data_IF_181822779377
#
_entry.id   IF_181822779377
#
_cell.length_a   1.000
_cell.length_b   1.000
_cell.length_c   1.000
_cell.angle_alpha   90.00
_cell.angle_beta   90.00
_cell.angle_gamma   90.00
#
_symmetry.space_group_name_H-M   'P 1'
#
loop_
_entity.id
_entity.type
_entity.pdbx_description
1 polymer ?
#
# COMPACT_ATOMS: atom_id res chain seq x y z
N UNK A 1 -32.73 30.31 -18.91
CA UNK A 1 -31.83 30.09 -19.66
C UNK A 1 -30.26 30.52 -18.87
N UNK A 2 -30.36 32.10 -17.86
CA UNK A 2 -29.15 32.26 -17.56
C UNK A 2 -28.34 31.41 -16.29
N UNK A 3 -29.37 30.75 -15.36
CA UNK A 3 -29.28 29.93 -14.36
C UNK A 3 -28.65 28.70 -14.58
N UNK A 4 -29.14 28.49 -15.91
CA UNK A 4 -28.74 26.58 -16.60
C UNK A 4 -27.31 26.96 -17.31
N UNK A 5 -27.68 28.24 -17.65
CA UNK A 5 -25.75 28.06 -18.03
C UNK A 5 -24.94 28.50 -17.14
N UNK A 6 -25.14 29.09 -15.61
CA UNK A 6 -24.13 29.68 -14.62
C UNK A 6 -24.14 27.99 -13.91
N UNK A 7 -24.94 27.04 -14.16
CA UNK A 7 -24.92 25.87 -13.46
C UNK A 7 -24.83 24.56 -13.92
N UNK A 8 -24.34 24.78 -15.44
CA UNK A 8 -23.25 24.32 -16.71
C UNK A 8 -21.91 24.64 -16.73
N UNK A 9 -21.53 25.73 -16.45
CA UNK A 9 -20.31 26.77 -16.43
C UNK A 9 -19.78 25.98 -14.89
N UNK A 10 -20.50 26.29 -13.64
CA UNK A 10 -20.08 26.07 -12.48
C UNK A 10 -19.75 24.34 -12.48
N UNK A 11 -20.61 23.58 -12.66
CA UNK A 11 -20.40 21.96 -13.18
C UNK A 11 -19.52 21.71 -14.19
N UNK A 12 -19.23 22.22 -14.98
CA UNK A 12 -17.94 22.34 -16.14
C UNK A 12 -16.38 22.59 -15.28
N UNK A 13 -16.61 23.31 -14.91
CA UNK A 13 -15.10 24.21 -13.15
C UNK A 13 -14.84 22.96 -12.41
N UNK A 14 -15.91 22.33 -11.32
CA UNK A 14 -16.04 21.59 -11.15
C UNK A 14 -15.46 20.01 -11.50
N UNK A 15 -16.07 19.33 -12.87
CA UNK A 15 -15.42 18.49 -13.36
C UNK A 15 -13.73 19.10 -13.96
N UNK A 16 -13.28 20.08 -13.76
CA UNK A 16 -11.96 20.86 -14.29
C UNK A 16 -10.89 20.87 -13.22
N UNK A 17 -11.52 20.61 -12.14
CA UNK A 17 -11.06 21.30 -10.57
C UNK A 17 -9.38 20.60 -10.75
N UNK A 18 -9.60 19.68 -10.19
CA UNK A 18 -8.20 18.52 -10.65
C UNK A 18 -7.13 18.83 -11.45
N UNK A 19 -7.67 18.79 -13.19
CA UNK A 19 -6.51 18.91 -13.81
C UNK A 19 -5.86 20.87 -13.52
N UNK A 20 -7.02 21.81 -13.27
CA UNK A 20 -6.60 22.93 -12.55
C UNK A 20 -5.66 22.76 -11.73
N UNK A 21 -5.78 22.52 -10.52
CA UNK A 21 -5.05 22.63 -9.55
C UNK A 21 -3.82 21.63 -10.16
N UNK A 22 -3.64 20.71 -10.79
CA UNK A 22 -2.18 19.95 -11.40
C UNK A 22 -1.70 20.75 -12.32
N UNK A 23 -2.29 21.51 -12.77
CA UNK A 23 -1.49 22.46 -14.21
C UNK A 23 -0.59 23.56 -13.38
N UNK A 24 -1.57 24.17 -12.00
CA UNK A 24 -0.58 25.37 -11.30
C UNK A 24 0.28 24.26 -10.50
N UNK A 25 0.66 23.03 -10.46
CA UNK A 25 1.51 22.76 -9.51
C UNK A 25 3.48 22.78 -10.47
N UNK A 26 3.00 22.99 -11.70
CA UNK A 26 4.00 23.34 -12.99
C UNK A 26 4.82 22.23 -12.81
N UNK A 27 4.35 20.99 -12.75
CA UNK A 27 5.34 19.14 -13.34
C UNK A 27 5.49 19.68 -14.79
N UNK A 28 4.68 20.81 -15.66
CA UNK A 28 4.97 20.58 -17.17
C UNK A 28 6.71 21.02 -17.15
N UNK A 29 7.31 21.65 -16.18
CA UNK A 29 9.17 21.89 -16.34
C UNK A 29 9.73 20.73 -16.14
N UNK A 30 9.34 19.67 -15.41
CA UNK A 30 10.22 18.41 -15.00
C UNK A 30 10.80 18.03 -16.75
N UNK A 31 12.28 17.66 -17.20
CA UNK A 31 12.20 17.51 -18.30
C UNK A 31 11.95 16.00 -18.54
N UNK A 32 12.13 15.35 -17.69
CA UNK A 32 12.30 13.67 -17.76
C UNK A 32 10.64 13.07 -17.60
N UNK A 33 10.34 13.10 -18.85
CA UNK A 33 8.96 12.11 -18.81
C UNK A 33 8.48 11.29 -17.42
N UNK A 34 9.33 10.39 -17.56
CA UNK A 34 9.39 9.54 -16.37
C UNK A 34 8.61 10.04 -14.77
N UNK A 35 9.63 10.89 -14.59
CA UNK A 35 9.39 11.90 -13.45
C UNK A 35 7.71 12.90 -13.34
N UNK A 36 7.89 13.09 -14.50
CA UNK A 36 6.46 14.15 -15.05
C UNK A 36 5.55 13.38 -14.50
N UNK A 37 5.35 12.15 -15.56
CA UNK A 37 4.28 11.51 -15.49
C UNK A 37 3.90 11.14 -14.16
N UNK A 38 5.26 10.34 -13.47
CA UNK A 38 4.73 10.09 -12.11
C UNK A 38 4.40 10.81 -10.65
N UNK A 39 4.37 11.82 -11.14
CA UNK A 39 4.49 13.43 -10.33
C UNK A 39 2.91 13.74 -10.65
N UNK A 40 2.70 13.69 -11.64
CA UNK A 40 0.88 14.11 -12.04
C UNK A 40 0.49 12.91 -11.61
N UNK A 41 0.59 11.74 -11.85
CA UNK A 41 -0.20 10.39 -11.09
C UNK A 41 -0.39 10.50 -9.50
N UNK A 42 0.75 10.89 -8.86
CA UNK A 42 1.00 10.87 -7.51
C UNK A 42 0.03 12.19 -6.70
N UNK A 43 0.11 13.00 -7.52
CA UNK A 43 -1.11 13.92 -7.49
C UNK A 43 -2.07 14.03 -7.06
N UNK A 44 -2.48 13.73 -8.58
CA UNK A 44 -3.91 12.86 -8.61
C UNK A 44 -4.66 11.84 -7.50
N UNK A 45 -3.32 10.89 -7.03
CA UNK A 45 -3.95 10.21 -6.51
C UNK A 45 -3.95 10.67 -4.47
N UNK A 46 -3.50 11.69 -4.52
CA UNK A 46 -3.01 12.52 -3.13
C UNK A 46 -4.40 13.46 -2.89
N UNK A 47 -4.61 13.94 -4.12
CA UNK A 47 -5.53 14.83 -4.15
C UNK A 47 -7.18 14.13 -3.99
N UNK A 48 -7.14 13.32 -4.80
CA UNK A 48 -7.98 11.98 -4.30
C UNK A 48 -8.27 11.16 -3.27
N UNK A 49 -7.35 11.36 -2.34
CA UNK A 49 -7.28 10.42 -1.32
C UNK A 49 -6.71 9.18 -1.54
N UNK A 50 -7.29 8.78 -3.06
CA UNK A 50 -6.47 7.07 -3.11
C UNK A 50 -5.37 6.39 -2.52
N UNK A 51 -3.99 7.92 -2.30
CA UNK A 51 -3.18 6.42 -1.58
C UNK A 51 -3.56 6.30 0.02
N UNK A 52 -4.94 6.60 1.02
CA UNK A 52 -5.03 6.03 1.99
C UNK A 52 -5.86 4.81 1.93
N UNK A 53 -6.38 4.05 0.93
CA UNK A 53 -7.08 2.84 0.14
C UNK A 53 -5.94 1.83 -0.42
N UNK A 54 -5.72 0.87 0.56
CA UNK A 54 -4.95 -0.31 -0.01
C UNK A 54 -5.63 -1.17 -0.65
N UNK A 55 -4.94 -2.34 -1.08
CA UNK A 55 -5.84 -2.85 -2.05
C UNK A 55 -6.26 -3.98 -1.74
N UNK A 56 -6.70 -4.59 -0.45
CA UNK A 56 -7.51 -5.64 0.43
C UNK A 56 -8.58 -4.49 0.27
N UNK A 57 -9.05 -3.15 0.86
CA UNK A 57 -10.37 -2.37 0.95
C UNK A 57 -10.76 -2.03 -0.23
N UNK A 58 -9.82 -1.85 -1.59
CA UNK A 58 -10.65 -1.94 -2.75
C UNK A 58 -10.98 -3.12 -3.51
N UNK A 59 -10.36 -4.43 -3.24
CA UNK A 59 -11.30 -5.80 -3.70
C UNK A 59 -12.44 -6.07 -2.92
N UNK A 60 -12.61 -5.30 -1.58
CA UNK A 60 -13.58 -5.75 -0.69
C UNK A 60 -14.60 -4.49 -1.16
N UNK A 61 -14.72 -3.80 -1.63
CA UNK A 61 -15.59 -2.60 -2.33
C UNK A 61 -15.85 -3.42 -3.95
N UNK A 62 -14.89 -3.96 -4.61
CA UNK A 62 -15.43 -4.63 -5.30
C UNK A 62 -16.41 -5.71 -5.13
N UNK A 63 -15.99 -6.54 -4.36
CA UNK A 63 -17.02 -7.61 -3.98
C UNK A 63 -18.09 -7.10 -3.92
N UNK A 64 -18.42 -6.06 -2.43
CA UNK A 64 -19.22 -5.47 -1.86
C UNK A 64 -20.64 -5.02 -3.06
N UNK A 65 -19.92 -4.52 -4.14
CA UNK A 65 -20.50 -4.10 -5.54
C UNK A 65 -21.27 -4.92 -6.50
N UNK A 66 -20.60 -6.25 -6.55
CA UNK A 66 -20.77 -7.50 -7.18
C UNK A 66 -19.65 -7.57 -8.36
N UNK A 67 -18.67 -6.70 -8.20
CA UNK A 67 -17.78 -6.55 -9.84
C UNK A 67 -16.63 -7.55 -9.86
N UNK A 68 -16.92 -8.37 -8.91
CA UNK A 68 -16.30 -9.76 -8.79
C UNK A 68 -17.05 -10.79 -9.26
N UNK A 69 -18.83 -10.77 -10.18
CA UNK A 69 -18.75 -11.41 -10.28
C UNK A 69 -19.19 -11.37 -12.03
N UNK A 70 -19.20 -10.12 -12.49
CA UNK A 70 -19.73 -9.68 -13.78
C UNK A 70 -18.36 -10.12 -14.48
N UNK A 71 -18.49 -10.28 -15.84
CA UNK A 71 -17.62 -10.23 -16.45
C UNK A 71 -16.84 -9.30 -17.56
N UNK A 72 -15.38 -9.00 -17.49
CA UNK A 72 -14.24 -8.04 -17.33
C UNK A 72 -15.25 -7.46 -18.61
N UNK A 73 -15.63 -7.46 -19.57
CA UNK A 73 -16.15 -6.69 -21.13
C UNK A 73 -17.44 -6.19 -20.36
N UNK A 74 -18.12 -6.39 -19.36
CA UNK A 74 -19.14 -5.82 -19.06
C UNK A 74 -19.07 -4.23 -18.08
N UNK A 75 -19.75 -3.62 -19.43
CA UNK A 75 -20.07 -2.23 -19.32
C UNK A 75 -21.20 -1.72 -18.08
N UNK A 76 -20.37 -0.61 -17.14
CA UNK A 76 -21.43 -0.10 -16.18
C UNK A 76 -21.64 1.34 -16.21
N UNK A 77 -22.92 1.90 -15.60
CA UNK A 77 -22.70 3.50 -16.13
C UNK A 77 -22.16 4.13 -14.87
N UNK A 78 -22.23 5.16 -15.35
CA UNK A 78 -21.27 6.47 -14.80
C UNK A 78 -22.20 6.44 -12.87
N UNK A 79 -23.47 6.07 -12.81
CA UNK A 79 -24.10 6.13 -11.67
C UNK A 79 -23.82 5.06 -10.96
N UNK A 80 -23.69 3.53 -11.48
CA UNK A 80 -23.14 2.13 -10.90
C UNK A 80 -21.65 2.77 -9.96
N UNK A 81 -20.86 3.56 -11.08
CA UNK A 81 -19.37 3.70 -10.82
C UNK A 81 -19.37 4.63 -9.59
N UNK A 82 -20.03 5.08 -9.23
CA UNK A 82 -20.41 6.56 -8.26
C UNK A 82 -20.45 5.90 -7.03
N UNK A 83 -21.36 4.68 -7.10
CA UNK A 83 -21.96 3.98 -6.06
C UNK A 83 -20.98 3.25 -5.73
N UNK A 84 -19.81 2.64 -6.36
CA UNK A 84 -18.54 1.65 -5.90
C UNK A 84 -17.72 2.79 -5.40
N UNK A 85 -17.41 3.77 -5.67
CA UNK A 85 -16.59 4.90 -5.82
C UNK A 85 -17.13 5.58 -4.16
N UNK A 86 -18.27 5.40 -3.90
CA UNK A 86 -18.57 5.85 -2.86
C UNK A 86 -18.55 5.03 -1.55
N UNK A 87 -18.84 3.42 -1.54
CA UNK A 87 -18.30 2.15 -0.83
C UNK A 87 -17.46 2.57 -0.64
N UNK A 88 -16.01 3.03 -1.53
CA UNK A 88 -15.07 3.09 -1.36
C UNK A 88 -14.96 3.89 -0.26
N UNK A 89 -14.73 5.12 -0.46
CA UNK A 89 -14.73 6.52 0.85
C UNK A 89 -15.53 6.40 1.92
N UNK A 90 -16.47 5.67 1.62
CA UNK A 90 -17.51 6.20 3.21
C UNK A 90 -16.89 4.87 4.12
N UNK A 91 -16.08 3.51 3.72
CA UNK A 91 -15.70 2.37 4.07
C UNK A 91 -14.12 3.56 4.87
N UNK A 92 -13.44 4.01 4.51
CA UNK A 92 -11.80 4.57 4.91
C UNK A 92 -12.72 5.42 5.61
N UNK A 93 -13.69 6.33 5.36
CA UNK A 93 -14.11 7.29 6.47
C UNK A 93 -14.21 6.66 7.92
N UNK A 94 -14.85 5.51 8.06
CA UNK A 94 -15.42 5.20 9.11
C UNK A 94 -14.20 4.30 9.98
N UNK A 95 -13.10 3.80 9.47
CA UNK A 95 -11.50 3.23 9.60
C UNK A 95 -10.53 4.42 10.03
N UNK A 96 -11.13 5.07 9.60
CA UNK A 96 -9.90 6.56 10.04
C UNK A 96 -9.71 7.32 11.28
N UNK A 97 -8.96 7.43 11.89
CA UNK A 97 -9.22 8.53 13.01
C UNK A 97 -10.02 9.31 12.84
N UNK A 98 -10.94 10.13 13.80
CA UNK A 98 -11.71 10.96 13.86
C UNK A 98 -10.38 12.12 13.37
N UNK A 99 -9.29 12.82 14.03
CA UNK A 99 -8.70 13.74 13.51
C UNK A 99 -7.84 13.50 12.23
N UNK A 100 -8.37 12.58 11.18
CA UNK A 100 -7.70 12.16 9.92
C UNK A 100 -8.95 12.14 8.83
N UNK A 101 -9.99 12.52 8.98
CA UNK A 101 -11.03 12.50 7.89
C UNK A 101 -11.27 12.91 7.23
N UNK A 102 -11.48 12.69 6.11
CA UNK A 102 -11.12 13.49 4.82
C UNK A 102 -13.04 13.88 4.29
N UNK A 103 -12.70 14.59 3.24
CA UNK A 103 -14.25 15.15 2.96
C UNK A 103 -14.33 14.34 1.74
N UNK A 104 -15.28 12.71 2.17
CA UNK A 104 -16.10 12.27 1.57
C UNK A 104 -16.55 12.65 0.09
N UNK A 105 -17.77 13.45 0.20
CA UNK A 105 -18.18 13.82 -1.10
C UNK A 105 -16.80 14.41 -2.22
N UNK A 106 -16.34 14.93 -1.69
CA UNK A 106 -15.00 15.97 -2.65
C UNK A 106 -14.21 14.73 -3.17
N UNK A 107 -13.52 13.68 -2.65
CA UNK A 107 -12.99 12.74 -3.13
C UNK A 107 -13.89 11.47 -3.98
N UNK A 108 -14.95 11.59 -4.14
CA UNK A 108 -15.93 10.76 -4.72
C UNK A 108 -15.87 11.46 -6.24
N UNK A 109 -16.61 12.97 -6.08
CA UNK A 109 -16.43 13.53 -7.10
C UNK A 109 -15.01 13.95 -8.02
N UNK A 110 -14.10 14.37 -7.07
CA UNK A 110 -12.25 14.45 -7.82
C UNK A 110 -12.42 13.03 -9.02
N UNK A 111 -12.17 12.09 -8.17
CA UNK A 111 -12.10 10.78 -8.69
C UNK A 111 -13.10 10.11 -9.58
N UNK A 112 -14.43 10.56 -9.10
CA UNK A 112 -15.36 9.98 -10.31
C UNK A 112 -14.66 10.66 -11.45
N UNK A 113 -14.87 12.18 -11.86
CA UNK A 113 -14.51 13.23 -12.77
C UNK A 113 -13.17 12.78 -13.85
N UNK A 114 -12.13 12.49 -12.79
CA UNK A 114 -10.83 11.84 -13.35
C UNK A 114 -11.02 10.36 -14.07
N UNK A 115 -11.85 9.48 -13.71
CA UNK A 115 -12.15 7.80 -14.37
C UNK A 115 -13.07 8.04 -15.47
N UNK A 116 -14.08 9.14 -15.65
CA UNK A 116 -14.81 9.25 -16.55
C UNK A 116 -13.67 10.25 -17.38
N UNK A 117 -13.19 11.05 -17.36
CA UNK A 117 -12.19 11.50 -18.19
C UNK A 117 -10.80 10.94 -18.39
N UNK A 118 -10.59 9.59 -17.80
CA UNK A 118 -9.39 8.96 -19.06
C UNK A 118 -10.15 7.69 -19.27
N UNK A 119 -11.10 7.20 -19.35
CA UNK A 119 -12.25 6.40 -19.70
C UNK A 119 -13.30 6.49 -20.41
N UNK A 120 -13.81 7.43 -20.67
CA UNK A 120 -15.18 7.47 -21.23
C UNK A 120 -14.98 8.69 -21.96
N UNK A 121 -13.53 8.78 -23.31
CA UNK A 121 -12.98 9.29 -24.18
C UNK A 121 -14.33 9.61 -25.16
N UNK A 122 -15.24 8.81 -25.45
CA UNK A 122 -16.40 8.63 -26.28
C UNK A 122 -17.60 9.56 -25.85
N UNK A 123 -18.08 10.07 -24.38
CA UNK A 123 -18.82 10.01 -23.81
C UNK A 123 -19.99 9.51 -23.97
N UNK A 124 -19.60 8.37 -23.83
CA UNK A 124 -21.30 7.26 -23.73
C UNK A 124 -21.80 7.02 -22.39
N UNK A 125 -21.25 7.42 -21.57
CA UNK A 125 -21.53 7.31 -19.84
C UNK A 125 -21.16 6.28 -18.82
N UNK A 126 -20.19 5.22 -20.62
CA UNK A 126 -20.30 4.19 -19.98
C UNK A 126 -18.61 3.29 -19.48
N UNK A 127 -18.30 2.64 -18.56
CA UNK A 127 -16.91 1.86 -18.24
C UNK A 127 -17.01 0.60 -18.71
N UNK A 128 -16.08 -0.07 -18.66
CA UNK A 128 -15.94 -1.29 -18.37
C UNK A 128 -15.78 -1.93 -17.14
N UNK A 129 -16.13 -2.66 -16.53
CA UNK A 129 -15.55 -3.75 -14.71
C UNK A 129 -14.11 -3.36 -15.05
N UNK A 130 -13.35 -4.43 -15.85
CA UNK A 130 -12.08 -4.35 -16.22
C UNK A 130 -11.32 -2.75 -15.72
N UNK A 131 -11.86 -1.78 -16.82
CA UNK A 131 -10.98 -0.71 -16.61
C UNK A 131 -11.12 0.06 -15.24
N UNK A 132 -12.36 0.29 -14.33
CA UNK A 132 -12.48 0.24 -13.01
C UNK A 132 -11.57 -0.20 -12.68
N UNK A 133 -11.59 -1.56 -12.67
CA UNK A 133 -10.55 -2.60 -11.35
C UNK A 133 -9.34 -2.03 -11.59
N UNK A 134 -8.93 -1.93 -13.09
CA UNK A 134 -7.50 -1.99 -13.29
C UNK A 134 -6.72 -0.46 -13.00
N UNK A 135 -7.40 0.44 -13.07
CA UNK A 135 -7.46 1.85 -12.51
C UNK A 135 -7.49 2.10 -11.34
N UNK A 136 -8.90 1.49 -10.39
CA UNK A 136 -8.15 1.48 -8.70
C UNK A 136 -7.55 1.12 -8.28
N UNK A 137 -7.43 -0.12 -8.70
CA UNK A 137 -6.15 -1.23 -8.71
C UNK A 137 -4.63 -0.68 -8.42
N UNK A 138 -4.74 0.03 -9.97
CA UNK A 138 -3.27 0.75 -10.01
C UNK A 138 -3.06 1.84 -9.10
N UNK A 139 -4.08 2.46 -8.79
CA UNK A 139 -4.01 3.91 -8.40
C UNK A 139 -4.04 4.26 -6.62
N UNK A 140 -4.40 2.75 -6.14
CA UNK A 140 -4.78 2.57 -4.58
C UNK A 140 -3.05 2.89 -3.96
N UNK A 141 -3.34 2.86 -2.29
CA UNK A 141 -2.30 2.59 -2.29
C UNK A 141 -1.65 1.56 -1.18
N UNK A 142 -0.55 1.35 -0.42
CA UNK A 142 -0.07 0.06 -0.60
C UNK A 142 0.78 -0.14 -1.29
N UNK A 143 1.51 -1.69 -0.72
CA UNK A 143 2.71 -2.02 -1.25
C UNK A 143 2.53 -2.00 -2.73
N UNK A 144 3.08 -1.80 -3.66
CA UNK A 144 3.31 -2.65 -5.03
C UNK A 144 3.38 -3.90 -5.44
N UNK A 145 3.87 -4.97 -4.56
CA UNK A 145 3.86 -6.01 -4.70
C UNK A 145 2.12 -6.98 -4.53
N UNK A 146 1.27 -6.43 -3.83
CA UNK A 146 0.13 -6.47 -3.41
C UNK A 146 -0.95 -6.57 -4.12
N UNK A 147 -0.66 -5.25 -5.09
CA UNK A 147 -1.11 -4.50 -5.64
C UNK A 147 -1.02 -5.04 -7.58
N UNK A 148 0.61 -5.89 -7.75
CA UNK A 148 0.49 -6.36 -8.93
C UNK A 148 0.30 -8.01 -8.61
N UNK A 149 0.11 -8.57 -7.56
CA UNK A 149 -0.61 -9.96 -7.54
C UNK A 149 -1.86 -9.87 -7.88
N UNK A 150 -2.19 -9.22 -7.01
CA UNK A 150 -3.99 -8.51 -7.57
C UNK A 150 -3.89 -8.43 -9.17
N UNK A 151 -3.40 -7.71 -9.70
CA UNK A 151 -3.25 -7.54 -11.07
C UNK A 151 -3.30 -9.01 -12.07
N UNK A 152 -2.55 -9.70 -11.55
CA UNK A 152 -1.83 -10.55 -12.47
C UNK A 152 -2.82 -11.62 -11.96
N UNK A 153 -3.59 -11.95 -11.02
CA UNK A 153 -5.03 -12.84 -10.56
C UNK A 153 -6.27 -12.46 -11.38
N UNK A 154 -6.40 -11.03 -11.85
CA UNK A 154 -7.20 -10.85 -13.05
C UNK A 154 -7.14 -10.80 -14.39
N UNK A 155 -6.06 -11.32 -14.72
CA UNK A 155 -5.09 -11.69 -15.68
C UNK A 155 -4.40 -12.99 -16.03
N UNK A 156 -4.71 -14.34 -15.16
CA UNK A 156 -3.98 -15.76 -14.97
C UNK A 156 -5.32 -16.07 -15.57
N UNK A 157 -4.73 -17.08 -16.05
CA UNK A 157 -6.33 -18.57 -15.96
C UNK A 157 -5.67 -19.43 -14.72
N UNK A 158 -7.07 -20.27 -14.73
CA UNK A 158 -6.98 -21.54 -13.24
C UNK A 158 -5.16 -22.08 -13.06
N UNK A 159 -4.97 -22.11 -14.03
CA UNK A 159 -3.71 -23.09 -14.06
C UNK A 159 -2.20 -21.85 -13.51
N UNK A 160 -2.61 -20.65 -13.14
CA UNK A 160 -1.44 -20.00 -12.88
C UNK A 160 -0.94 -18.87 -13.92
N UNK A 161 -1.05 -19.63 -15.15
CA UNK A 161 -0.68 -18.49 -16.63
C UNK A 161 -0.98 -17.65 -16.55
N UNK A 162 -0.55 -16.43 -17.20
CA UNK A 162 -1.05 -15.24 -17.93
C UNK A 162 -1.67 -15.61 -19.24
N UNK A 163 -2.63 -14.92 -19.35
CA UNK A 163 -3.70 -14.85 -20.64
C UNK A 163 -3.29 -13.52 -21.32
N UNK A 164 -2.32 -13.38 -21.88
CA UNK A 164 -1.19 -12.90 -23.06
C UNK A 164 -2.60 -11.76 -23.37
N UNK A 165 -3.67 -11.81 -24.08
CA UNK A 165 -4.94 -10.84 -24.47
C UNK A 165 -5.69 -10.23 -23.12
N UNK A 166 -5.29 -10.58 -21.98
CA UNK A 166 -5.79 -10.39 -20.78
C UNK A 166 -4.98 -8.99 -20.11
N UNK A 167 -3.83 -10.12 -20.67
CA UNK A 167 -2.64 -8.94 -20.13
C UNK A 167 -2.42 -7.25 -21.18
N UNK A 168 -2.43 -7.53 -22.90
CA UNK A 168 -2.84 -6.43 -23.67
C UNK A 168 -3.76 -5.76 -23.47
N UNK A 169 -5.05 -6.60 -22.64
CA UNK A 169 -6.07 -5.24 -22.37
C UNK A 169 -5.65 -4.50 -21.11
N UNK A 170 -5.34 -5.11 -20.14
CA UNK A 170 -4.44 -4.15 -19.20
C UNK A 170 -3.81 -3.02 -19.48
N UNK A 171 -2.46 -3.20 -20.52
CA UNK A 171 -1.64 -2.62 -20.63
C UNK A 171 -2.59 -1.24 -21.45
N UNK A 172 -3.51 -1.54 -22.18
CA UNK A 172 -5.13 -0.75 -23.14
C UNK A 172 -5.40 -0.01 -21.52
N UNK A 173 -6.09 -0.04 -20.63
CA UNK A 173 -6.54 0.38 -19.87
C UNK A 173 -5.40 1.42 -18.80
N UNK A 174 -4.37 0.61 -17.91
CA UNK A 174 -3.46 1.14 -17.30
C UNK A 174 -2.87 2.68 -17.83
N UNK A 175 -2.57 2.42 -19.34
CA UNK A 175 -2.00 3.62 -20.06
C UNK A 175 -2.65 4.32 -20.54
N UNK A 176 -4.02 4.20 -20.74
CA UNK A 176 -4.90 5.42 -20.43
C UNK A 176 -4.46 6.58 -19.20
N UNK A 177 -4.24 6.03 -17.40
CA UNK A 177 -3.82 7.13 -16.67
C UNK A 177 -3.14 8.28 -17.30
N UNK A 178 -1.55 7.69 -17.50
CA UNK A 178 -0.59 8.90 -18.48
C UNK A 178 -0.94 9.45 -19.80
N UNK A 179 -2.04 9.02 -20.22
CA UNK A 179 -2.77 10.16 -21.29
C UNK A 179 -3.44 10.84 -20.64
N UNK A 180 -4.52 10.26 -19.42
CA UNK A 180 -5.02 11.46 -19.31
C UNK A 180 -4.86 12.73 -18.29
N UNK A 181 -3.06 12.46 -17.89
CA UNK A 181 -2.34 13.51 -17.22
C UNK A 181 -1.73 14.62 -18.48
N UNK A 182 -2.38 14.05 -19.97
CA UNK A 182 -1.29 15.04 -20.93
C UNK A 182 0.06 13.93 -20.76
N UNK A 183 0.36 12.88 -21.04
CA UNK A 183 2.02 12.50 -20.88
C UNK A 183 1.77 11.06 -21.87
N UNK A 184 0.57 11.04 -22.69
CA UNK A 184 0.43 9.92 -24.08
C UNK A 184 1.33 9.90 -24.76
N UNK A 185 1.98 10.76 -25.42
CA UNK A 185 3.14 10.98 -26.31
C UNK A 185 4.49 10.02 -25.90
N UNK A 186 4.80 10.08 -24.49
CA UNK A 186 5.81 9.40 -23.88
C UNK A 186 5.17 7.75 -23.26
N UNK A 187 3.98 7.50 -23.18
CA UNK A 187 3.47 6.30 -22.48
C UNK A 187 2.12 6.29 -23.22
N UNK A 188 1.80 6.55 -24.06
CA UNK A 188 0.59 5.80 -24.50
C UNK A 188 0.41 4.34 -24.96
N UNK A 189 -0.96 3.77 -24.82
CA UNK A 189 -0.30 2.47 -25.68
C UNK A 189 0.09 2.54 -26.93
N UNK A 190 0.97 1.20 -27.20
CA UNK A 190 1.15 0.89 -28.23
C UNK A 190 1.07 -0.91 -28.83
N UNK A 191 0.74 -1.36 -29.98
CA UNK A 191 0.74 -2.59 -30.57
C UNK A 191 1.88 -3.16 -29.94
N UNK A 192 2.83 -2.72 -30.39
CA UNK A 192 4.55 -3.34 -29.36
C UNK A 192 4.39 -3.41 -27.88
N UNK A 193 3.64 -2.63 -27.54
CA UNK A 193 4.29 -2.21 -25.80
C UNK A 193 3.55 -3.89 -24.85
N UNK A 194 2.96 -5.07 -25.38
CA UNK A 194 2.79 -6.62 -25.09
C UNK A 194 4.74 -7.09 -25.23
N UNK A 195 5.02 -6.87 -26.16
CA UNK A 195 6.32 -7.30 -26.83
C UNK A 195 7.12 -7.23 -26.28
N UNK A 196 7.13 -5.74 -25.74
CA UNK A 196 8.64 -5.26 -24.79
C UNK A 196 8.17 -5.25 -23.73
N UNK A 197 7.23 -5.62 -23.40
CA UNK A 197 7.29 -6.28 -21.62
C UNK A 197 7.26 -7.85 -21.61
N UNK A 198 7.01 -8.75 -22.52
CA UNK A 198 7.15 -10.08 -22.43
C UNK A 198 7.20 -10.73 -23.97
N UNK A 199 8.60 -11.48 -24.41
CA UNK A 199 7.97 -11.73 -25.20
C UNK A 199 7.67 -12.89 -25.41
N UNK A 200 6.82 -13.50 -26.75
CA UNK A 200 5.05 -13.83 -26.75
C UNK A 200 5.71 -15.99 -27.20
N UNK A 201 6.50 -16.44 -26.23
CA UNK A 201 6.80 -17.37 -26.35
C UNK A 201 7.19 -17.98 -25.07
N UNK A 202 7.03 -17.15 -23.88
CA UNK A 202 7.01 -17.59 -22.91
C UNK A 202 5.95 -17.64 -21.91
N UNK A 203 5.77 -19.25 -21.51
CA UNK A 203 4.87 -18.69 -19.95
C UNK A 203 5.30 -18.35 -19.09
N UNK A 204 4.36 -17.45 -18.99
CA UNK A 204 4.56 -16.47 -17.64
C UNK A 204 3.86 -16.88 -16.21
N UNK A 205 4.49 -17.04 -15.55
CA UNK A 205 4.04 -17.20 -13.95
C UNK A 205 3.47 -15.95 -12.88
N UNK A 206 3.08 -16.05 -11.83
CA UNK A 206 3.37 -14.74 -10.83
C UNK A 206 4.87 -14.64 -10.84
N UNK A 207 5.79 -15.20 -10.30
CA UNK A 207 7.37 -14.46 -9.73
C UNK A 207 7.37 -13.80 -11.09
N UNK A 208 7.76 -14.69 -12.06
CA UNK A 208 8.34 -13.97 -13.60
C UNK A 208 7.31 -12.63 -14.31
N UNK A 209 6.67 -12.46 -13.58
CA UNK A 209 5.84 -11.47 -13.86
C UNK A 209 6.17 -10.46 -12.99
N UNK A 210 6.20 -10.42 -11.64
CA UNK A 210 6.50 -10.13 -10.39
C UNK A 210 8.25 -9.48 -10.55
N UNK A 211 9.03 -10.18 -11.11
CA UNK A 211 10.56 -9.58 -11.92
C UNK A 211 10.45 -9.15 -13.17
N UNK A 212 9.79 -9.18 -13.73
CA UNK A 212 9.89 -7.75 -14.71
C UNK A 212 9.21 -6.65 -14.82
N UNK A 213 8.14 -6.76 -13.49
CA UNK A 213 7.78 -5.71 -13.55
C UNK A 213 8.47 -4.95 -12.28
N UNK A 214 9.22 -5.68 -11.76
CA UNK A 214 10.19 -5.00 -10.28
C UNK A 214 11.65 -4.69 -11.02
N UNK A 215 11.88 -4.74 -12.32
CA UNK A 215 13.18 -4.71 -13.29
C UNK A 215 13.47 -3.51 -13.04
N UNK A 216 14.98 -3.02 -12.85
CA UNK A 216 16.25 -2.03 -12.86
C UNK A 216 16.70 -2.13 -14.21
N UNK A 217 16.17 -1.56 -15.24
CA UNK A 217 15.08 -0.67 -15.09
C UNK A 217 13.48 -1.57 -15.66
N UNK A 218 12.34 -1.57 -14.87
CA UNK A 218 11.46 -1.81 -15.88
C UNK A 218 10.69 -1.94 -16.87
N UNK A 219 10.06 -2.46 -17.49
CA UNK A 219 9.02 -2.18 -18.93
C UNK A 219 8.75 -0.60 -19.47
N UNK A 220 9.16 -0.27 -20.66
CA UNK A 220 9.55 1.69 -20.48
C UNK A 220 7.91 2.10 -20.67
N UNK A 221 7.13 1.53 -20.96
CA UNK A 221 5.98 1.70 -20.65
C UNK A 221 5.45 1.94 -19.87
N UNK A 222 5.79 1.38 -18.56
CA UNK A 222 5.07 0.90 -17.33
C UNK A 222 6.13 1.58 -16.01
N UNK A 223 7.27 2.47 -16.54
CA UNK A 223 8.50 2.72 -15.67
C UNK A 223 7.60 4.19 -14.74
N UNK A 224 7.32 4.55 -15.21
CA UNK A 224 6.11 5.62 -14.14
C UNK A 224 5.81 5.00 -12.50
N UNK A 225 5.03 3.55 -13.24
CA UNK A 225 4.08 2.90 -11.93
C UNK A 225 5.14 2.92 -10.80
N UNK A 226 6.25 1.97 -10.75
CA UNK A 226 7.21 2.06 -9.82
C UNK A 226 7.69 2.97 -9.25
N UNK A 227 8.15 4.15 -10.19
CA UNK A 227 8.67 4.96 -10.09
C UNK A 227 7.78 6.30 -8.99
N UNK A 228 6.48 6.35 -9.51
CA UNK A 228 5.15 7.06 -8.43
C UNK A 228 5.10 6.24 -7.14
N UNK A 229 5.47 4.76 -7.08
CA UNK A 229 5.44 4.36 -5.51
C UNK A 229 6.77 4.69 -4.90
N UNK A 230 7.89 4.81 -5.36
CA UNK A 230 9.40 5.38 -4.86
C UNK A 230 9.16 6.73 -4.47
N UNK A 231 8.10 7.32 -5.01
CA UNK A 231 8.08 8.87 -4.97
C UNK A 231 6.98 8.87 -3.51
N UNK A 232 6.04 8.11 -3.41
CA UNK A 232 5.05 7.92 -2.27
C UNK A 232 5.98 7.60 -1.05
N UNK A 233 7.47 6.96 -0.98
CA UNK A 233 8.15 6.68 -0.10
C UNK A 233 9.37 7.55 0.47
N UNK A 234 10.04 8.59 -0.45
CA UNK A 234 10.85 9.20 -0.34
C UNK A 234 10.20 10.92 -0.01
N UNK A 235 8.88 11.01 -0.28
CA UNK A 235 8.51 12.50 -0.31
C UNK A 235 8.42 12.82 1.12
N UNK A 236 8.60 11.82 2.52
CA UNK A 236 9.18 12.79 3.60
C UNK A 236 10.73 11.96 3.95
N UNK A 237 11.56 11.84 3.18
CA UNK A 237 12.90 11.57 3.03
C UNK A 237 13.89 13.00 3.32
N UNK A 238 14.31 13.31 4.75
CA UNK A 238 15.36 14.03 4.75
C UNK A 238 16.20 14.00 4.73
N UNK A 239 17.24 14.86 3.76
CA UNK A 239 18.41 14.88 3.52
C UNK A 239 19.57 15.96 3.93
N UNK A 240 20.52 15.85 5.37
CA UNK A 240 20.98 17.32 5.71
C UNK A 240 22.43 17.41 4.94
N UNK A 241 22.50 17.97 3.50
CA UNK A 241 23.14 17.64 2.67
C UNK A 241 22.49 19.15 1.77
N UNK A 242 23.20 20.36 1.62
CA UNK A 242 23.29 21.47 0.34
C UNK A 242 23.14 21.31 -0.72
N UNK A 243 22.57 21.72 -1.57
CA UNK A 243 22.45 21.54 -2.94
C UNK A 243 23.48 22.10 -3.70
N UNK A 244 24.34 21.75 -4.51
CA UNK A 244 25.73 22.53 -5.02
C UNK A 244 24.68 23.95 -5.98
N UNK A 245 23.35 23.78 -6.54
CA UNK A 245 22.61 24.44 -7.30
C UNK A 245 21.92 26.06 -6.62
N UNK A 246 20.73 25.14 -6.25
CA UNK A 246 19.62 26.08 -5.22
C UNK A 246 20.49 26.39 -4.13
N UNK A 247 21.97 26.21 -3.57
CA UNK A 247 21.70 26.28 -2.11
C UNK A 247 21.04 26.01 -1.15
N UNK A 248 20.14 25.56 -1.17
CA UNK A 248 19.08 24.69 -0.58
C UNK A 248 20.25 23.90 1.14
N UNK A 249 19.84 24.58 2.21
CA UNK A 249 21.08 24.05 3.18
C UNK A 249 20.61 22.20 3.46
N UNK A 250 19.48 21.77 2.95
CA UNK A 250 18.74 20.45 3.21
C UNK A 250 17.52 20.05 2.08
N UNK A 251 17.57 18.61 1.93
CA UNK A 251 17.07 18.36 0.44
C UNK A 251 15.65 17.35 1.45
N UNK A 252 14.58 17.50 0.78
CA UNK A 252 13.65 16.65 0.98
C UNK A 252 13.16 15.81 -0.14
N UNK A 253 12.78 14.63 -0.47
CA UNK A 253 12.53 13.87 -1.26
C UNK A 253 13.76 12.75 -2.00
N UNK A 254 14.21 12.34 -3.01
CA UNK A 254 15.42 12.48 -3.85
C UNK A 254 16.48 13.29 -4.23
N UNK A 255 17.61 12.17 -3.70
CA UNK A 255 18.94 13.17 -3.68
C UNK A 255 19.49 13.01 -5.14
N UNK A 256 20.13 13.43 -5.55
CA UNK A 256 20.72 12.52 -6.95
C UNK A 256 22.33 13.74 -6.86
N UNK A 257 23.50 12.46 -6.80
CA UNK A 257 24.88 12.94 -6.49
C UNK A 257 25.66 12.61 -7.89
N UNK A 258 26.37 13.66 -8.52
CA UNK A 258 26.80 13.02 -9.90
C UNK A 258 28.35 12.03 -9.80
N UNK A 259 28.45 11.20 -10.09
CA UNK A 259 29.57 9.86 -10.45
C UNK A 259 30.74 10.45 -10.80
N UNK A 260 31.00 11.56 -11.26
CA UNK A 260 31.95 12.00 -11.62
C UNK A 260 32.47 13.34 -11.37
N UNK A 261 31.56 14.46 -10.96
CA UNK A 261 32.01 15.61 -9.82
C UNK A 261 32.05 15.06 -8.70
N UNK A 262 33.50 16.00 -7.76
CA UNK A 262 33.65 15.90 -6.30
C UNK A 262 32.67 16.51 -5.67
N UNK A 263 31.63 16.05 -4.90
CA UNK A 263 30.69 15.98 -3.69
C UNK A 263 29.82 17.11 -4.70
N UNK A 264 29.45 16.88 -5.98
CA UNK A 264 28.27 17.96 -6.47
C UNK A 264 27.04 16.94 -6.26
N UNK A 265 26.00 17.57 -5.29
CA UNK A 265 24.69 16.60 -5.82
C UNK A 265 23.58 17.92 -5.56
N UNK A 266 22.50 17.56 -6.57
CA UNK A 266 21.14 18.33 -6.54
C UNK A 266 20.16 17.73 -5.97
N UNK A 267 19.26 18.64 -5.44
CA UNK A 267 17.77 18.17 -4.34
C UNK A 267 16.78 17.98 -6.30
N UNK A 268 16.05 17.31 -5.92
CA UNK A 268 14.89 17.01 -6.42
C UNK A 268 14.78 17.53 -7.96
N UNK A 269 13.99 19.06 -7.55
CA UNK A 269 13.66 20.17 -7.94
C UNK A 269 14.37 20.19 -9.36
N UNK A 270 16.27 20.69 -8.80
CA UNK A 270 17.12 21.30 -9.54
C UNK A 270 17.43 19.64 -10.61
N UNK A 271 17.54 18.49 -10.24
CA UNK A 271 17.97 17.58 -11.13
C UNK A 271 17.13 17.55 -12.25
N UNK A 272 15.51 17.92 -12.02
CA UNK A 272 14.67 17.44 -12.41
C UNK A 272 14.49 18.33 -13.98
N UNK A 273 14.63 19.71 -13.43
CA UNK A 273 14.82 20.80 -14.49
C UNK A 273 15.91 21.29 -14.62
N UNK A 274 16.88 19.92 -14.98
CA UNK A 274 18.17 19.73 -15.35
C UNK A 274 19.65 21.07 -15.23
N UNK A 275 19.02 21.78 -13.78
CA UNK A 275 20.21 22.59 -13.44
C UNK A 275 21.58 22.09 -13.55
N UNK A 276 22.38 22.63 -13.82
CA UNK A 276 24.02 22.84 -13.57
C UNK A 276 24.51 23.89 -13.52
N UNK A 277 25.62 23.78 -12.61
CA UNK A 277 26.69 24.73 -12.46
C UNK A 277 27.89 24.43 -11.92
N UNK A 278 28.69 25.28 -12.57
CA UNK A 278 30.44 24.91 -12.38
C UNK A 278 31.06 24.21 -13.39
N UNK A 279 31.49 23.12 -13.19
CA UNK A 279 32.27 22.01 -14.13
C UNK A 279 31.12 20.45 -14.64
N UNK A 280 30.06 20.89 -14.20
CA UNK A 280 28.90 20.29 -14.19
C UNK A 280 28.45 20.11 -15.41
N UNK A 281 28.68 19.11 -16.00
CA UNK A 281 27.32 18.64 -17.10
C UNK A 281 26.36 17.99 -16.86
N UNK A 282 24.75 17.96 -17.54
CA UNK A 282 23.55 17.55 -17.84
C UNK A 282 23.85 15.94 -18.27
N UNK A 283 24.87 15.52 -18.92
CA UNK A 283 25.76 14.55 -19.56
C UNK A 283 26.26 13.60 -18.46
N UNK A 284 26.57 14.23 -17.39
CA UNK A 284 27.14 13.20 -16.36
C UNK A 284 26.14 12.76 -15.87
N UNK A 285 26.52 10.94 -15.59
CA UNK A 285 25.99 10.64 -15.02
C UNK A 285 25.46 10.35 -13.39
N UNK A 286 24.66 10.30 -12.82
CA UNK A 286 23.58 10.94 -11.83
C UNK A 286 23.36 9.69 -11.04
N UNK A 287 23.79 9.22 -9.90
CA UNK A 287 23.22 7.96 -9.01
C UNK A 287 21.42 9.14 -8.18
N UNK A 288 21.10 8.56 -7.88
CA UNK A 288 19.32 8.85 -7.03
C UNK A 288 19.98 8.12 -5.79
N UNK A 289 19.56 8.54 -4.64
CA UNK A 289 19.48 8.20 -3.41
C UNK A 289 17.85 8.65 -2.34
N UNK A 290 17.38 7.79 -2.35
CA UNK A 290 15.98 7.31 -1.46
C UNK A 290 15.81 7.37 0.11
N UNK A 291 17.02 7.30 0.79
CA UNK A 291 17.56 7.00 2.07
C UNK A 291 18.76 7.72 2.37
N UNK A 292 18.72 8.42 3.78
CA UNK A 292 19.87 8.95 4.57
C UNK A 292 20.12 7.83 5.26
N UNK A 293 21.61 7.71 5.32
CA UNK A 293 21.88 7.08 6.16
C UNK A 293 23.78 7.74 6.49
N UNK A 294 23.80 7.99 7.80
CA UNK A 294 24.75 8.63 8.42
C UNK A 294 26.12 8.18 8.28
N UNK A 295 26.83 9.21 7.88
CA UNK A 295 28.70 8.39 8.20
C UNK A 295 28.64 7.09 9.17
N UNK A 296 28.48 7.88 10.20
CA UNK A 296 28.89 6.58 11.51
C UNK A 296 27.92 5.81 11.01
N UNK A 297 26.50 5.07 10.71
CA UNK A 297 25.75 3.89 10.56
C UNK A 297 26.62 3.09 9.13
N UNK A 298 27.92 3.99 8.62
CA UNK A 298 28.47 2.88 7.08
C UNK A 298 29.13 2.46 7.90
N UNK A 299 29.90 2.59 9.13
CA UNK A 299 31.39 1.73 9.61
C UNK A 299 30.35 1.08 10.39
N UNK A 300 29.79 0.37 11.01
CA UNK A 300 28.55 -0.33 11.43
C UNK A 300 28.49 -1.63 10.41
N UNK A 301 27.62 -1.03 9.31
CA UNK A 301 27.49 -2.06 8.39
C UNK A 301 28.76 -2.67 7.27
N UNK A 302 29.41 -1.68 7.10
CA UNK A 302 31.25 -2.23 6.60
C UNK A 302 31.27 -3.76 7.63
N UNK A 303 31.42 -3.48 9.23
CA UNK A 303 32.24 -4.45 10.05
C UNK A 303 31.02 -6.06 10.25
N UNK A 304 29.70 -5.96 9.95
CA UNK A 304 29.02 -6.54 9.78
C UNK A 304 29.01 -7.60 7.97
N UNK A 305 29.54 -6.59 7.20
CA UNK A 305 29.59 -8.12 6.22
C UNK A 305 30.86 -8.51 6.11
N UNK A 306 32.14 -8.01 7.06
CA UNK A 306 33.13 -8.42 6.81
C UNK A 306 33.19 -10.14 8.07
N UNK A 307 31.80 -10.51 8.85
CA UNK A 307 31.91 -11.15 9.41
C UNK A 307 30.78 -12.39 8.84
N UNK A 308 30.55 -12.30 7.93
CA UNK A 308 29.10 -12.56 7.51
C UNK A 308 29.35 -13.92 6.10
N UNK A 309 29.06 -14.79 6.21
CA UNK A 309 29.21 -16.06 5.47
C UNK A 309 28.67 -15.47 3.97
N UNK A 310 29.32 -16.06 2.81
CA UNK A 310 28.74 -15.78 1.64
C UNK A 310 27.38 -15.46 1.47
N UNK A 311 26.71 -14.18 1.37
CA UNK A 311 25.00 -14.11 1.00
C UNK A 311 24.55 -14.95 -0.12
N UNK A 312 24.25 -15.94 -0.27
CA UNK A 312 23.64 -16.52 -1.50
C UNK A 312 22.36 -15.16 -1.67
N UNK A 313 22.41 -15.14 -2.85
CA UNK A 313 21.62 -14.28 -3.43
C UNK A 313 20.29 -13.99 -3.28
N UNK A 314 19.47 -13.73 -2.41
CA UNK A 314 18.15 -13.23 -1.85
C UNK A 314 17.45 -13.05 -3.54
N UNK A 315 16.06 -13.59 -3.51
CA UNK A 315 15.58 -13.21 -4.78
C UNK A 315 14.93 -11.43 -4.23
N UNK A 316 14.83 -10.61 -5.22
CA UNK A 316 14.44 -9.40 -4.94
C UNK A 316 13.02 -9.02 -4.09
N UNK A 317 12.54 -10.03 -4.16
CA UNK A 317 10.98 -10.20 -3.45
C UNK A 317 10.70 -11.29 -2.67
N UNK A 318 10.15 -12.22 -2.08
CA UNK A 318 9.34 -13.14 -1.28
C UNK A 318 9.06 -13.87 -3.02
N UNK A 319 9.11 -14.84 -3.00
CA UNK A 319 8.62 -16.31 -3.94
C UNK A 319 7.86 -16.51 -3.27
N UNK A 320 6.37 -16.17 -3.97
CA UNK A 320 5.13 -16.76 -3.96
C UNK A 320 4.97 -18.12 -4.19
N UNK A 321 4.21 -19.58 -4.14
CA UNK A 321 3.97 -20.35 -4.36
C UNK A 321 3.11 -20.57 -6.03
N UNK A 322 3.59 -21.67 -6.63
CA UNK A 322 2.62 -21.34 -7.80
C UNK A 322 1.82 -21.97 -7.76
N UNK A 323 1.14 -22.52 -6.98
CA UNK A 323 0.14 -23.52 -6.54
C UNK A 323 -0.81 -22.36 -5.27
N UNK A 324 -2.15 -21.69 -5.78
CA UNK A 324 -2.45 -21.62 -3.68
C UNK A 324 -2.70 -22.66 -2.93
N UNK A 325 -1.84 -22.25 -1.71
CA UNK A 325 -1.84 -22.86 -0.48
C UNK A 325 -3.41 -23.82 -0.38
N UNK A 326 -3.80 -25.25 -0.28
CA UNK A 326 -5.41 -25.49 0.00
C UNK A 326 -5.45 -24.80 0.77
N UNK A 327 -6.98 -24.01 0.83
CA UNK A 327 -7.55 -23.92 2.41
C UNK A 327 -6.93 -24.95 3.78
N UNK A 328 -6.48 -24.59 4.48
CA UNK A 328 -6.83 -25.42 6.33
C UNK A 328 -7.77 -26.16 6.09
N UNK A 329 -7.64 -27.39 5.93
CA UNK A 329 -8.83 -28.22 6.52
C UNK A 329 -9.53 -28.53 7.85
N UNK A 330 -10.04 -27.43 7.97
CA UNK A 330 -10.61 -27.40 9.36
C UNK A 330 -11.54 -28.67 9.94
N UNK A 331 -12.03 -29.40 8.95
CA UNK A 331 -12.85 -30.58 9.32
C UNK A 331 -12.53 -31.47 10.70
N UNK A 332 -11.32 -31.32 11.00
CA UNK A 332 -10.75 -32.26 12.02
C UNK A 332 -10.58 -31.09 13.48
N UNK A 333 -10.39 -29.88 13.41
CA UNK A 333 -10.24 -29.43 14.17
C UNK A 333 -11.68 -28.98 15.53
N UNK A 334 -12.83 -29.61 15.22
CA UNK A 334 -14.11 -29.58 16.14
C UNK A 334 -14.33 -31.00 16.52
N UNK A 335 -14.25 -31.23 17.44
CA UNK A 335 -14.67 -32.83 17.43
C UNK A 335 -16.39 -32.86 17.48
N UNK A 336 -17.54 -33.29 16.45
CA UNK A 336 -18.97 -33.35 16.12
C UNK A 336 -19.43 -33.27 17.13
N UNK A 337 -20.35 -32.10 17.47
CA UNK A 337 -21.39 -31.85 18.96
C UNK A 337 -22.29 -33.40 18.72
N UNK A 338 -22.46 -34.26 19.52
CA UNK A 338 -23.77 -34.99 19.71
C UNK A 338 -24.51 -33.74 19.73
N UNK A 339 -25.65 -34.11 17.96
CA UNK A 339 -26.99 -33.75 17.65
C UNK A 339 -27.72 -34.50 18.98
N UNK A 340 -28.22 -33.35 19.86
CA UNK A 340 -30.14 -33.76 20.65
C UNK A 340 -31.03 -33.77 19.74
N UNK A 341 -31.23 -35.14 19.29
CA UNK A 341 -32.23 -35.22 18.55
C UNK A 341 -33.64 -34.76 19.41
N UNK A 342 -34.13 -33.54 18.82
CA UNK A 342 -35.59 -33.39 19.64
C UNK A 342 -36.53 -33.24 18.12
N UNK A 343 -37.50 -34.51 17.83
CA UNK A 343 -38.67 -34.22 17.80
C UNK A 343 -39.00 -35.75 16.69
N UNK A 344 -39.29 -36.65 17.58
CA UNK A 344 -40.80 -37.78 17.24
C UNK A 344 -41.78 -37.75 18.33
N UNK A 345 -42.66 -37.50 18.29
CA UNK A 345 -43.93 -37.80 18.78
C UNK A 345 -45.16 -38.27 17.72
N UNK A 346 -45.37 -39.14 17.81
CA UNK A 346 -46.56 -40.11 17.63
C UNK A 346 -46.38 -41.43 17.19
N UNK A 347 -47.00 -42.04 18.14
CA UNK A 347 -47.63 -43.28 17.73
C UNK A 347 -47.21 -44.29 16.88
N UNK A 348 -46.67 -45.60 18.29
CA UNK A 348 -47.69 -46.68 17.79
C UNK A 348 -47.59 -47.41 18.82
N UNK A 349 -48.57 -48.16 19.61
CA UNK A 349 -48.80 -49.45 20.54
C UNK A 349 -47.45 -50.56 20.35
N UNK A 350 -47.43 -51.47 20.87
CA UNK A 350 -47.94 -52.03 22.18
C UNK A 350 -46.50 -52.79 22.79
N UNK A 351 -47.36 -53.01 24.23
CA UNK A 351 -46.60 -54.44 24.92
C UNK A 351 -44.73 -55.03 25.34
N UNK A 352 -44.73 -55.13 26.47
CA UNK A 352 -45.13 -55.62 27.94
C UNK A 352 -44.17 -55.86 28.56
N UNK A 353 -43.94 -55.43 30.10
CA UNK A 353 -42.88 -55.94 31.13
C UNK A 353 -42.22 -55.01 32.00
N UNK A 354 -42.77 -55.12 33.43
CA UNK A 354 -42.16 -54.54 34.42
C UNK A 354 -41.78 -55.67 35.80
N UNK A 355 -41.34 -55.52 36.42
CA UNK A 355 -40.01 -55.35 36.96
C UNK A 355 -39.10 -56.47 37.86
N UNK A 356 -37.63 -56.07 37.93
CA UNK A 356 -36.58 -56.43 39.27
C UNK A 356 -36.44 -57.65 39.68
N UNK A 357 -36.13 -57.75 40.45
CA UNK A 357 -34.66 -57.03 41.22
C UNK A 357 -33.33 -57.72 41.61
N UNK A 358 -32.19 -57.83 41.28
CA UNK A 358 -30.80 -58.12 42.73
C UNK A 358 -29.69 -56.95 42.84
N UNK A 359 -29.70 -56.65 44.13
CA UNK A 359 -28.23 -55.74 44.64
C UNK A 359 -27.16 -56.60 44.20
N UNK A 360 -26.09 -55.95 43.96
CA UNK A 360 -24.57 -56.30 44.45
C UNK A 360 -23.93 -55.18 44.64
N UNK A 361 -23.27 -54.64 45.68
CA UNK A 361 -22.53 -53.48 45.84
C UNK A 361 -20.96 -54.22 45.82
N UNK A 362 -20.22 -53.69 44.76
CA UNK A 362 -18.72 -53.57 44.97
C UNK A 362 -17.85 -52.36 44.00
N UNK A 363 -16.69 -52.37 45.07
CA UNK A 363 -16.07 -51.14 45.17
C UNK A 363 -15.10 -50.74 43.94
N UNK A 364 -14.38 -49.27 44.04
CA UNK A 364 -13.49 -49.17 43.83
C UNK A 364 -13.67 -48.77 42.10
N UNK A 365 -13.50 -47.50 41.55
CA UNK A 365 -12.44 -47.03 41.33
C UNK A 365 -12.79 -45.34 40.43
N UNK A 366 -12.48 -44.23 41.26
CA UNK A 366 -12.70 -42.52 40.91
C UNK A 366 -11.59 -42.42 39.59
N UNK A 367 -12.58 -42.65 38.43
CA UNK A 367 -11.93 -42.34 37.01
C UNK A 367 -12.01 -40.41 36.81
N UNK A 368 -10.78 -39.62 37.31
CA UNK A 368 -11.05 -38.08 37.44
C UNK A 368 -11.69 -37.53 35.72
N UNK A 369 -12.84 -37.08 36.16
CA UNK A 369 -13.58 -36.55 35.08
C UNK A 369 -12.50 -34.94 34.18
N UNK A 370 -11.98 -35.31 32.81
CA UNK A 370 -11.22 -34.22 32.33
C UNK A 370 -11.70 -33.64 32.28
N UNK A 371 -13.33 -32.66 33.09
CA UNK A 371 -13.70 -31.69 32.74
C UNK A 371 -14.07 -30.95 34.42
N UNK A 372 -13.31 -31.22 35.16
CA UNK A 372 -12.89 -30.88 36.36
C UNK A 372 -11.34 -30.11 36.22
N UNK A 373 -10.35 -30.88 35.50
CA UNK A 373 -9.11 -30.60 35.09
C UNK A 373 -8.94 -29.19 34.63
N UNK A 374 -10.09 -28.59 33.43
CA UNK A 374 -9.61 -27.63 32.60
C UNK A 374 -10.75 -26.32 33.39
N UNK A 375 -11.89 -26.56 34.18
CA UNK A 375 -12.07 -25.93 34.89
C UNK A 375 -10.97 -25.31 36.20
N UNK A 376 -9.92 -25.99 36.20
CA UNK A 376 -8.95 -25.42 38.02
C UNK A 376 -8.52 -25.19 36.91
N UNK A 377 -7.95 -25.14 35.91
CA UNK A 377 -6.47 -24.68 35.00
C UNK A 377 -7.03 -23.37 34.40
N UNK A 378 -8.68 -23.37 34.10
CA UNK A 378 -8.73 -21.64 33.41
C UNK A 378 -8.80 -21.20 35.19
N UNK A 379 -9.43 -21.33 35.70
CA UNK A 379 -9.38 -20.75 37.27
C UNK A 379 -8.00 -19.75 37.72
N UNK A 380 -7.06 -20.73 37.37
CA UNK A 380 -5.32 -20.57 37.85
C UNK A 380 -4.71 -19.62 36.84
N UNK A 381 -5.58 -19.64 35.24
CA UNK A 381 -4.98 -18.86 34.40
C UNK A 381 -5.64 -17.31 34.92
N UNK A 382 -6.89 -17.27 35.03
CA UNK A 382 -7.28 -16.09 35.28
C UNK A 382 -7.31 -15.00 36.69
N UNK A 383 -6.88 -16.27 37.34
CA UNK A 383 -6.20 -15.60 38.97
C UNK A 383 -4.73 -15.10 38.82
N UNK A 384 -3.82 -15.47 37.55
CA UNK A 384 -2.61 -15.10 37.15
C UNK A 384 -3.05 -13.86 36.30
N UNK A 385 -3.73 -13.38 35.82
CA UNK A 385 -4.38 -12.37 34.50
C UNK A 385 -4.74 -11.32 35.44
N UNK A 386 -5.79 -11.56 36.94
CA UNK A 386 -5.47 -10.43 37.73
C UNK A 386 -4.63 -10.51 38.36
N UNK A 387 -3.96 -11.24 38.72
CA UNK A 387 -2.23 -10.43 39.25
C UNK A 387 -1.35 -9.79 38.34
N UNK A 388 -1.24 -10.05 37.24
CA UNK A 388 -0.29 -9.12 36.30
C UNK A 388 -1.47 -7.94 35.92
N UNK A 389 -2.46 -7.90 35.94
CA UNK A 389 -3.53 -6.31 35.85
C UNK A 389 -2.76 -5.48 36.99
N UNK A 390 -3.19 -6.02 37.96
CA UNK A 390 -2.18 -5.23 39.25
C UNK A 390 -0.67 -4.79 39.80
N UNK A 391 -0.01 -5.50 38.62
CA UNK A 391 1.34 -4.92 38.29
C UNK A 391 1.84 -4.10 37.61
N UNK A 392 1.09 -3.74 36.57
CA UNK A 392 0.98 -2.66 35.37
C UNK A 392 0.49 -1.56 35.76
N UNK A 393 -0.25 -0.84 37.13
CA UNK A 393 -0.60 0.40 37.34
C UNK A 393 -0.17 0.47 38.47
N UNK A 394 1.14 0.31 38.87
CA UNK A 394 2.20 0.87 40.17
C UNK A 394 2.59 2.04 39.68
N UNK A 395 2.17 3.35 40.50
CA UNK A 395 2.87 4.35 40.47
C UNK A 395 4.20 5.11 40.41
N UNK A 396 4.58 4.21 41.27
CA UNK A 396 6.71 4.03 41.18
C UNK A 396 7.23 3.58 40.13
N UNK A 397 6.86 3.06 38.57
CA UNK A 397 7.67 2.93 37.84
C UNK A 397 7.53 3.79 36.64
N UNK A 398 6.59 4.66 36.42
CA UNK A 398 6.49 6.12 35.79
C UNK A 398 7.38 7.02 36.80
N UNK A 399 7.44 6.95 37.47
CA UNK A 399 8.16 8.11 38.41
C UNK A 399 9.66 7.32 38.21
N UNK A 400 10.27 6.43 37.44
CA UNK A 400 11.58 5.51 37.16
C UNK A 400 11.63 5.98 35.72
N UNK A 401 11.07 6.01 34.99
CA UNK A 401 11.13 5.89 33.72
C UNK A 401 10.98 7.40 33.05
N UNK A 402 10.34 8.57 34.29
CA UNK A 402 10.96 10.06 34.26
C UNK A 402 12.43 10.50 34.46
N UNK A 403 12.57 9.31 35.54
CA UNK A 403 13.87 9.95 35.98
C UNK A 403 15.09 9.27 35.56
N UNK A 404 14.59 8.18 34.58
CA UNK A 404 15.60 7.72 33.30
C UNK A 404 15.40 8.96 32.44
N UNK A 405 14.73 9.13 32.02
CA UNK A 405 14.21 10.18 30.80
C UNK A 405 15.48 11.59 31.36
N UNK A 406 15.14 12.15 32.57
CA UNK A 406 16.04 13.25 33.40
C UNK A 406 17.40 12.66 33.65
N UNK A 407 17.58 11.78 33.68
CA UNK A 407 18.93 11.43 33.76
C UNK A 407 19.96 11.27 32.29
N UNK A 408 18.87 10.72 31.16
CA UNK A 408 19.56 10.94 30.22
C UNK A 408 19.80 12.42 29.31
N UNK A 409 18.60 13.00 29.57
CA UNK A 409 18.57 14.56 29.33
C UNK A 409 19.98 15.51 30.28
N UNK A 410 19.65 15.07 31.18
CA UNK A 410 21.36 15.48 31.77
C UNK A 410 22.48 15.50 31.49
N UNK A 411 22.31 14.22 31.20
CA UNK A 411 23.58 13.45 30.73
C UNK A 411 24.16 14.52 29.23
N UNK A 412 22.94 13.87 28.57
CA UNK A 412 23.37 15.08 27.18
C UNK A 412 23.64 16.40 27.19
N UNK A 413 22.77 16.78 28.53
CA UNK A 413 23.59 18.62 28.65
C UNK A 413 24.96 18.78 29.02
N UNK A 414 25.31 18.27 29.63
CA UNK A 414 26.86 17.85 30.61
C UNK A 414 27.40 17.19 29.22
N UNK A 415 27.32 16.75 28.23
CA UNK A 415 27.78 16.16 27.15
C UNK A 415 28.20 17.62 25.69
N UNK A 416 27.11 18.41 26.11
CA UNK A 416 26.78 19.53 25.42
C UNK A 416 28.09 20.50 25.68
N UNK A 417 28.31 20.67 27.37
CA UNK A 417 28.99 21.61 27.91
C UNK A 417 30.32 21.66 28.13
N UNK A 418 30.88 20.12 27.50
CA UNK A 418 32.08 19.54 27.00
C UNK A 418 33.09 20.17 26.17
N UNK A 419 32.50 21.02 25.28
CA UNK A 419 33.44 21.68 24.18
C UNK A 419 33.90 22.97 24.29
N UNK A 420 35.45 23.18 24.31
CA UNK A 420 35.93 24.26 25.01
C UNK A 420 35.51 25.48 23.75
N UNK A 421 35.16 26.67 24.45
CA UNK A 421 34.59 27.81 24.10
C UNK A 421 35.14 28.23 23.32
N UNK A 422 35.21 29.00 22.03
CA UNK A 422 35.11 30.53 21.64
C UNK A 422 33.98 30.69 20.74
N UNK A 423 33.48 32.19 20.59
CA UNK A 423 32.26 32.56 19.79
C UNK A 423 31.22 31.96 20.11
N UNK A 424 30.55 32.21 21.46
CA UNK A 424 29.27 33.52 21.46
C UNK A 424 29.21 34.50 22.30
N UNK A 425 29.62 35.39 22.47
CA UNK A 425 29.36 36.80 22.80
C UNK A 425 28.78 37.93 22.13
N UNK A 426 28.17 37.51 21.12
CA UNK A 426 27.76 38.93 20.13
C UNK A 426 26.58 38.81 19.09
N UNK A 427 25.74 37.86 19.98
CA UNK A 427 24.06 37.91 19.36
C UNK A 427 23.25 38.39 20.22
N UNK A 428 23.22 38.96 21.95
CA UNK A 428 22.19 39.49 22.35
C UNK A 428 22.64 41.32 22.77
N UNK A 429 22.30 41.88 21.63
CA UNK A 429 21.90 43.15 20.92
C UNK A 429 22.00 43.27 20.01
N UNK A 430 20.50 43.26 19.10
CA UNK A 430 20.22 44.14 18.50
C UNK A 430 18.81 43.96 18.19
#
# INVERSE_FOLDING_TARGET
>A
MIEESGNKRKTMAEKRQLFIEMRAQNFDVIRLSTYRTACKLRFVQKRCNLHLVDIWNMIEAFRDNGLNTLDHSTEISVSRLETVISSVYYQLNKRLPSTHQISVEQSISLLLNFMIAAYDSEGRGKLTVFSVKAMLATMCGGKMLDKLRYVFSQMSDSNGLMIFSKFDQFLKEVLKLPTAVFEGPSFGYTEHSVRTCFPQQKKIMLNMFLDTMMADPPPQCLVWLPLMHRLAHVENVFHPVECSYCRCESMMGFRYRCQQCHNYQLCQNCFWRGHASGPHSNQHQMKEHSSWKSPAKKLSHAISKSLGCVPTREPPHPVFPEQPEKPLDLANIVPPRPLANMNDTMVSHTSSGVPTPTKRLQYSQDIPSPLADEHALIASYVARLQHCARVLDSPSRLDEEHRLIARYAARLAAEAGNMPFTFLEELCAY
#
